data_IF_826517313006
#
_entry.id   IF_826517313006
#
_cell.length_a   1.000
_cell.length_b   1.000
_cell.length_c   1.000
_cell.angle_alpha   90.00
_cell.angle_beta   90.00
_cell.angle_gamma   90.00
#
_symmetry.space_group_name_H-M   'P 1'
#
loop_
_entity.id
_entity.type
_entity.pdbx_description
1 polymer ?
#
# COMPACT_ATOMS: atom_id res chain seq x y z
N UNK A 1 13.14 -17.02 6.10
CA UNK A 1 12.83 -18.22 6.49
C UNK A 1 13.34 -18.33 7.88
N UNK A 2 14.62 -18.07 8.22
CA UNK A 2 15.54 -18.06 9.21
C UNK A 2 15.39 -17.73 10.67
N UNK A 3 14.01 -16.85 10.67
CA UNK A 3 13.09 -16.25 12.25
C UNK A 3 12.68 -17.66 12.73
N UNK A 4 12.12 -18.57 11.95
CA UNK A 4 10.96 -19.49 12.63
C UNK A 4 11.67 -20.57 13.04
N UNK A 5 12.94 -21.23 12.89
CA UNK A 5 13.33 -22.30 12.82
C UNK A 5 14.50 -22.00 14.93
N UNK A 6 14.71 -20.97 15.10
CA UNK A 6 15.28 -20.56 16.15
C UNK A 6 13.86 -20.53 17.68
N UNK A 7 12.72 -20.25 17.23
CA UNK A 7 11.76 -20.26 17.97
C UNK A 7 11.54 -21.50 18.59
N UNK A 8 11.38 -22.79 18.03
CA UNK A 8 10.66 -23.90 17.91
C UNK A 8 10.99 -24.57 19.89
N UNK A 9 11.66 -23.90 20.25
CA UNK A 9 12.47 -24.05 21.30
C UNK A 9 11.89 -23.19 22.64
N UNK A 10 11.48 -21.59 22.07
CA UNK A 10 11.00 -20.65 22.94
C UNK A 10 9.70 -20.38 23.45
N UNK A 11 9.17 -20.63 24.68
CA UNK A 11 7.81 -20.42 24.88
C UNK A 11 7.32 -19.10 25.29
N UNK A 12 8.69 -17.96 25.44
CA UNK A 12 8.51 -16.37 26.16
C UNK A 12 9.71 -15.77 25.94
N UNK A 13 9.07 -14.45 24.41
CA UNK A 13 10.01 -13.56 24.57
C UNK A 13 9.98 -12.57 25.28
N UNK A 14 11.26 -12.19 25.60
CA UNK A 14 11.22 -10.94 27.01
C UNK A 14 10.72 -9.83 25.86
N UNK A 15 10.14 -8.59 26.09
CA UNK A 15 10.15 -7.27 25.72
C UNK A 15 10.98 -6.36 26.24
N UNK A 16 12.32 -5.96 25.35
CA UNK A 16 12.91 -5.25 26.22
C UNK A 16 12.68 -3.30 24.99
N UNK A 17 12.52 -2.49 26.35
CA UNK A 17 12.87 -1.27 25.98
C UNK A 17 14.18 -0.71 25.64
N UNK A 18 14.10 0.34 24.79
CA UNK A 18 15.60 1.10 24.29
C UNK A 18 17.01 0.86 24.83
N UNK A 19 16.50 1.36 25.97
CA UNK A 19 18.12 1.38 27.08
C UNK A 19 18.18 -0.55 27.30
N UNK A 20 17.82 -1.53 26.36
CA UNK A 20 18.10 -2.70 26.91
C UNK A 20 17.36 -3.47 28.37
N UNK A 21 16.69 -2.69 29.28
CA UNK A 21 16.17 -3.14 30.32
C UNK A 21 14.76 -4.12 29.99
N UNK A 22 14.52 -4.99 30.79
CA UNK A 22 13.77 -6.53 30.17
C UNK A 22 12.44 -5.24 30.78
N UNK A 23 11.07 -5.00 30.07
CA UNK A 23 9.79 -4.26 30.67
C UNK A 23 9.08 -5.45 30.89
N UNK A 24 8.52 -6.77 30.30
CA UNK A 24 8.04 -7.65 30.07
C UNK A 24 8.35 -9.04 29.51
N UNK A 25 7.60 -10.04 29.71
CA UNK A 25 6.97 -11.05 28.64
C UNK A 25 6.31 -11.13 27.89
N UNK A 26 6.24 -11.95 26.31
CA UNK A 26 5.42 -12.07 25.51
C UNK A 26 5.08 -13.84 25.38
N UNK A 27 4.18 -14.48 25.25
CA UNK A 27 4.10 -15.86 25.41
C UNK A 27 4.30 -15.98 23.75
N UNK A 28 4.77 -17.02 22.87
CA UNK A 28 4.95 -17.66 21.41
C UNK A 28 3.16 -17.40 20.88
N UNK A 29 2.47 -17.84 21.53
CA UNK A 29 0.71 -17.78 21.34
C UNK A 29 0.31 -16.16 20.89
N UNK A 30 0.53 -15.84 21.97
CA UNK A 30 0.19 -14.20 21.41
C UNK A 30 1.09 -13.68 20.17
N UNK A 31 2.19 -13.49 20.44
CA UNK A 31 3.18 -13.42 18.77
C UNK A 31 2.45 -13.83 17.69
N UNK A 32 2.37 -14.83 17.38
CA UNK A 32 1.91 -15.73 16.02
C UNK A 32 0.32 -15.10 15.75
N UNK A 33 -0.88 -15.29 17.17
CA UNK A 33 -2.09 -14.28 16.83
C UNK A 33 -1.83 -12.88 16.49
N UNK A 34 -0.72 -12.34 16.85
CA UNK A 34 -1.15 -10.92 17.01
C UNK A 34 -0.78 -10.53 15.45
N UNK A 35 0.66 -11.72 14.70
CA UNK A 35 1.26 -11.54 13.40
C UNK A 35 0.24 -11.95 12.44
N UNK A 36 -0.76 -12.95 12.52
CA UNK A 36 -1.99 -13.60 11.73
C UNK A 36 -2.99 -12.14 11.65
N UNK A 37 -3.22 -11.21 12.96
CA UNK A 37 -3.83 -9.80 12.79
C UNK A 37 -3.66 -9.09 12.09
N UNK A 38 -1.79 -8.81 12.31
CA UNK A 38 -1.23 -7.86 11.40
C UNK A 38 -1.09 -8.01 9.94
N UNK A 39 -1.45 -9.23 9.39
CA UNK A 39 -1.70 -10.04 8.26
C UNK A 39 -3.05 -9.32 7.44
N UNK A 40 -3.96 -9.25 8.19
CA UNK A 40 -5.29 -8.58 8.28
C UNK A 40 -5.19 -7.18 8.43
N UNK A 41 -4.55 -6.29 8.91
CA UNK A 41 -4.67 -4.60 8.92
C UNK A 41 -4.69 -3.78 7.90
N UNK A 42 -5.70 -3.82 7.61
CA UNK A 42 -5.71 -2.82 6.26
C UNK A 42 -4.81 -2.36 5.91
N UNK A 43 -3.98 -2.42 5.15
CA UNK A 43 -2.69 -1.76 4.69
C UNK A 43 -3.00 -0.66 4.32
N UNK A 44 -2.80 0.04 5.22
CA UNK A 44 -3.61 1.92 4.79
C UNK A 44 -2.61 2.72 4.64
N UNK A 45 -1.89 2.27 3.00
CA UNK A 45 -0.53 2.77 2.48
C UNK A 45 -1.61 3.11 1.29
N UNK A 46 -0.90 4.31 0.23
CA UNK A 46 -1.11 4.62 -0.79
C UNK A 46 -1.14 3.34 -2.12
N UNK A 47 -2.62 3.25 -2.60
CA UNK A 47 -3.07 2.26 -3.18
C UNK A 47 -1.88 2.61 -4.51
N UNK A 48 -1.72 1.31 -5.79
CA UNK A 48 -0.95 1.71 -7.07
C UNK A 48 -1.37 2.65 -7.84
N UNK A 49 -3.18 2.39 -7.67
CA UNK A 49 -3.74 3.44 -7.93
C UNK A 49 -3.55 5.35 -8.16
N UNK A 50 -3.35 5.22 -6.35
CA UNK A 50 -3.08 6.71 -5.64
C UNK A 50 -1.86 6.67 -6.06
N UNK A 51 -0.87 5.90 -6.50
CA UNK A 51 0.69 6.29 -6.91
C UNK A 51 0.33 6.61 -8.79
N UNK A 52 -0.14 6.47 -9.29
CA UNK A 52 -0.36 6.39 -10.93
C UNK A 52 -0.91 7.78 -11.23
N UNK A 53 -2.51 8.17 -9.78
CA UNK A 53 -3.07 9.64 -10.05
C UNK A 53 -1.98 10.44 -9.87
N UNK A 54 -0.74 10.49 -9.22
CA UNK A 54 0.11 11.83 -8.91
C UNK A 54 0.84 12.12 -10.50
N UNK A 55 0.24 11.13 -11.42
CA UNK A 55 1.48 11.88 -12.63
C UNK A 55 0.13 11.86 -13.47
N UNK A 56 -1.05 12.24 -13.31
CA UNK A 56 -1.97 12.32 -13.86
C UNK A 56 -2.70 14.06 -13.45
N UNK A 57 -2.44 14.80 -14.59
CA UNK A 57 -3.11 16.26 -14.53
C UNK A 57 -4.26 16.49 -15.16
N UNK A 58 -5.16 17.08 -14.64
CA UNK A 58 -6.59 17.47 -15.28
C UNK A 58 -6.69 18.58 -15.39
N UNK A 59 -6.71 19.07 -16.64
CA UNK A 59 -7.23 20.44 -16.93
C UNK A 59 -8.54 20.59 -17.71
N UNK A 60 -8.71 21.72 -17.78
CA UNK A 60 -9.76 22.60 -18.97
C UNK A 60 -9.48 21.52 -20.71
N UNK A 61 -9.07 21.60 -20.73
CA UNK A 61 -8.51 21.04 -22.56
C UNK A 61 -8.12 20.04 -22.55
N UNK A 62 -7.79 18.98 -21.61
CA UNK A 62 -7.75 17.72 -21.43
C UNK A 62 -6.80 17.33 -20.21
N UNK A 63 -6.27 16.39 -20.40
CA UNK A 63 -5.06 15.49 -19.90
C UNK A 63 -4.26 15.04 -19.92
N UNK A 64 -3.16 15.59 -19.28
CA UNK A 64 -1.85 15.21 -19.02
C UNK A 64 -1.21 13.92 -18.64
N UNK A 65 -0.52 13.44 -19.24
CA UNK A 65 0.42 12.12 -17.80
C UNK A 65 1.47 12.18 -18.07
N UNK A 66 2.80 12.43 -17.07
CA UNK A 66 3.66 12.29 -16.93
C UNK A 66 4.32 10.81 -16.94
N UNK A 67 4.79 10.47 -17.70
CA UNK A 67 5.08 9.25 -18.16
C UNK A 67 6.40 8.60 -17.03
N UNK A 68 6.00 8.51 -16.24
CA UNK A 68 7.62 7.59 -15.18
C UNK A 68 7.25 6.38 -15.12
N UNK A 69 8.64 5.53 -14.83
CA UNK A 69 9.29 4.02 -14.69
C UNK A 69 8.16 3.00 -14.12
N UNK A 70 7.25 3.65 -13.38
CA UNK A 70 6.28 2.44 -12.91
C UNK A 70 5.19 2.85 -13.36
N UNK A 71 5.01 3.64 -14.38
CA UNK A 71 3.42 3.41 -15.57
C UNK A 71 4.15 2.26 -16.52
N UNK A 72 5.17 2.00 -17.39
CA UNK A 72 6.04 1.12 -18.03
C UNK A 72 6.04 -0.07 -17.94
N UNK A 73 5.87 -0.84 -19.10
CA UNK A 73 6.00 -2.15 -19.09
C UNK A 73 7.73 -2.67 -19.17
N UNK A 74 7.66 -3.95 -19.41
CA UNK A 74 9.27 -4.51 -20.05
C UNK A 74 9.87 -3.95 -21.78
N UNK A 75 8.72 -3.90 -22.12
CA UNK A 75 9.19 -3.18 -23.69
C UNK A 75 9.40 -1.83 -23.72
N UNK A 76 9.23 -1.04 -22.80
CA UNK A 76 9.16 0.42 -22.66
C UNK A 76 8.37 1.20 -23.14
N UNK A 77 7.01 0.50 -23.38
CA UNK A 77 5.79 0.93 -23.30
C UNK A 77 4.75 1.10 -22.31
N UNK A 78 3.93 2.04 -22.09
CA UNK A 78 2.58 2.76 -21.10
C UNK A 78 1.83 0.79 -20.88
N UNK A 79 2.22 0.35 -19.73
CA UNK A 79 1.59 -0.91 -19.22
C UNK A 79 0.03 -1.07 -19.41
N UNK A 80 -0.41 -2.35 -19.49
CA UNK A 80 -2.04 -2.11 -19.62
C UNK A 80 -2.58 -1.40 -18.22
N UNK A 81 -1.93 -1.90 -17.21
CA UNK A 81 -2.37 -1.43 -15.79
C UNK A 81 -2.73 0.20 -15.73
N UNK A 82 -1.45 0.63 -15.95
CA UNK A 82 -1.19 2.54 -16.02
C UNK A 82 -2.34 2.63 -17.13
N UNK A 83 -2.64 1.88 -18.33
CA UNK A 83 -3.77 2.38 -19.14
C UNK A 83 -5.18 2.85 -18.67
N UNK A 84 -5.59 1.41 -17.65
CA UNK A 84 -6.74 1.14 -17.09
C UNK A 84 -6.53 2.23 -15.94
N UNK A 85 -5.61 1.93 -15.08
CA UNK A 85 -5.87 3.22 -13.83
C UNK A 85 -6.20 5.24 -14.07
N UNK A 86 -5.57 4.89 -15.51
CA UNK A 86 -5.67 6.47 -16.28
C UNK A 86 -7.36 6.57 -16.57
N UNK A 87 -7.73 5.50 -17.42
CA UNK A 87 -9.05 5.85 -17.70
C UNK A 87 -10.02 6.02 -16.56
N UNK A 88 -9.69 5.51 -15.89
CA UNK A 88 -10.43 4.78 -14.21
C UNK A 88 -10.17 6.65 -13.75
N UNK A 89 -9.44 7.12 -13.40
CA UNK A 89 -9.18 8.15 -12.78
C UNK A 89 -9.89 9.75 -13.68
N UNK A 90 -9.37 9.83 -14.86
CA UNK A 90 -10.10 10.03 -15.99
C UNK A 90 -11.41 9.91 -15.61
N UNK A 91 -12.45 9.37 -15.88
CA UNK A 91 -13.80 8.97 -15.58
C UNK A 91 -14.29 9.54 -14.17
N UNK A 92 -13.43 8.86 -13.38
CA UNK A 92 -13.73 9.40 -11.46
C UNK A 92 -13.61 11.15 -11.68
N UNK A 93 -12.63 11.94 -11.73
CA UNK A 93 -12.77 13.19 -12.19
C UNK A 93 -13.81 13.81 -12.69
N UNK A 94 -13.96 13.37 -13.91
CA UNK A 94 -15.38 14.23 -14.55
C UNK A 94 -16.53 13.53 -14.00
N UNK A 95 -17.02 12.53 -13.35
CA UNK A 95 -18.02 12.11 -12.67
C UNK A 95 -18.12 13.05 -11.57
N UNK A 96 -16.93 13.61 -10.65
CA UNK A 96 -17.21 14.04 -10.00
C UNK A 96 -17.51 15.68 -9.93
N UNK A 97 -17.21 15.92 -11.44
CA UNK A 97 -17.94 17.47 -11.79
C UNK A 97 -19.45 17.46 -12.09
N UNK A 98 -19.86 16.47 -12.50
CA UNK A 98 -21.19 16.15 -12.79
C UNK A 98 -22.19 16.56 -11.30
N UNK A 99 -21.14 15.62 -10.30
CA UNK A 99 -22.34 15.48 -8.97
C UNK A 99 -21.89 16.98 -8.06
N UNK A 100 -20.88 17.80 -8.36
CA UNK A 100 -20.65 18.97 -8.05
C UNK A 100 -21.88 19.97 -8.39
N UNK A 101 -22.37 19.38 -9.39
CA UNK A 101 -23.18 20.65 -10.28
C UNK A 101 -24.85 20.69 -9.75
N UNK A 102 -25.41 19.36 -9.37
CA UNK A 102 -26.47 19.04 -8.53
C UNK A 102 -26.69 18.70 -7.32
N UNK A 103 -26.08 19.56 -6.64
CA UNK A 103 -25.84 19.54 -5.38
C UNK A 103 -25.43 21.43 -4.79
#
# INVERSE_FOLDING_TARGET
>A
MCAYDDLEGIELIPVVSSNKKTVGVINRQDVLKSMQLLGRQPQMGETINDQIAKYITMNQDGITVEVSPLLINHYGTVSKAAFVSIIEETIQYEMRKFKKVMS
#
